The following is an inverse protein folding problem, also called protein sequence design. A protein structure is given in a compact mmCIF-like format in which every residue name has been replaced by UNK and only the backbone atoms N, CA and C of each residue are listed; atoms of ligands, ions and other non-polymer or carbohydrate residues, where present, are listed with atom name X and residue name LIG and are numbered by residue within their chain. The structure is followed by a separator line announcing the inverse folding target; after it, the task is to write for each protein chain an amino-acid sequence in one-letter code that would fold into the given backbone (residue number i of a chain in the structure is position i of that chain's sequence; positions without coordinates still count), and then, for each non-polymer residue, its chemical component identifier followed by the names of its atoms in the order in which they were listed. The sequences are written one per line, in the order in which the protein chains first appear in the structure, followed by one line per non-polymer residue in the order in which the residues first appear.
data_IF_533079438795
#
_entry.id   IF_533079438795
#
_cell.length_a   1.000
_cell.length_b   1.000
_cell.length_c   1.000
_cell.angle_alpha   90.00
_cell.angle_beta   90.00
_cell.angle_gamma   90.00
#
_symmetry.space_group_name_H-M   'P 1'
#
loop_
_entity.id
_entity.type
_entity.pdbx_description
1 polymer ?
#
# COMPACT_ATOMS: atom_id res chain seq x y z
N UNK A 1 5.82 -19.03 -5.02
CA UNK A 1 6.07 -20.17 -3.43
C UNK A 1 6.95 -21.70 -3.58
N UNK A 2 7.83 -21.43 -5.11
CA UNK A 2 8.76 -22.42 -5.58
C UNK A 2 9.88 -21.72 -5.46
N UNK A 3 10.64 -21.30 -6.94
CA UNK A 3 11.86 -21.25 -7.52
C UNK A 3 12.30 -20.52 -6.14
N UNK A 4 12.51 -19.35 -5.60
CA UNK A 4 13.20 -18.67 -4.81
C UNK A 4 13.13 -19.14 -3.34
N UNK A 5 12.36 -20.26 -2.81
CA UNK A 5 12.83 -20.79 -1.68
C UNK A 5 13.10 -22.27 -1.67
N UNK A 6 13.86 -22.54 -2.72
CA UNK A 6 14.22 -24.00 -2.92
C UNK A 6 15.05 -24.08 -3.53
N UNK A 7 16.67 -23.23 -3.67
CA UNK A 7 17.15 -22.11 -4.04
C UNK A 7 18.64 -23.63 -4.72
N UNK A 8 18.52 -24.45 -3.21
CA UNK A 8 19.57 -25.82 -3.25
C UNK A 8 19.05 -26.91 -3.77
N UNK A 9 17.86 -27.15 -3.96
CA UNK A 9 16.80 -28.29 -4.30
C UNK A 9 16.24 -28.11 -5.55
N UNK A 10 16.92 -28.41 -6.89
CA UNK A 10 16.22 -27.75 -8.22
C UNK A 10 15.29 -29.10 -8.60
N UNK A 11 15.29 -30.22 -7.78
CA UNK A 11 14.97 -31.52 -8.29
C UNK A 11 13.80 -31.46 -7.66
N UNK A 12 13.46 -31.11 -6.35
CA UNK A 12 12.80 -30.76 -5.78
C UNK A 12 12.00 -29.87 -6.02
N UNK A 13 12.45 -28.73 -6.36
CA UNK A 13 11.11 -27.61 -6.94
C UNK A 13 11.17 -27.84 -8.06
N UNK A 14 11.41 -28.43 -8.93
CA UNK A 14 10.44 -28.60 -10.36
C UNK A 14 9.42 -29.71 -10.40
N UNK A 15 9.58 -31.03 -8.73
CA UNK A 15 8.03 -32.00 -8.86
C UNK A 15 7.44 -30.67 -7.81
N UNK A 16 7.80 -30.34 -7.12
CA UNK A 16 6.75 -28.74 -6.34
C UNK A 16 5.91 -27.96 -7.24
N UNK A 17 6.86 -27.99 -8.32
CA UNK A 17 6.22 -26.97 -9.33
C UNK A 17 5.23 -27.66 -10.51
N UNK A 18 5.43 -28.97 -10.65
CA UNK A 18 4.36 -29.69 -11.39
C UNK A 18 3.34 -30.00 -10.29
N UNK A 19 3.28 -30.37 -9.18
CA UNK A 19 2.28 -30.76 -8.15
C UNK A 19 1.75 -28.99 -7.98
N UNK A 20 2.10 -27.82 -7.83
CA UNK A 20 1.11 -26.72 -7.80
C UNK A 20 0.68 -26.46 -8.60
N UNK A 21 1.02 -26.96 -10.11
CA UNK A 21 0.43 -26.81 -11.45
C UNK A 21 -0.88 -27.81 -11.69
N UNK A 22 -0.73 -28.83 -10.91
CA UNK A 22 -1.33 -30.63 -11.46
C UNK A 22 -2.74 -29.98 -10.37
N UNK A 23 -3.23 -29.49 -9.11
CA UNK A 23 -3.42 -29.06 -8.45
C UNK A 23 -4.42 -27.34 -8.80
N UNK A 24 -3.81 -26.36 -9.24
CA UNK A 24 -4.09 -25.61 -10.11
C UNK A 24 -5.34 -26.07 -11.45
N UNK A 25 -4.57 -27.06 -11.61
CA UNK A 25 -5.94 -27.32 -13.06
C UNK A 25 -6.91 -28.45 -12.44
N UNK A 26 -6.52 -28.99 -11.56
CA UNK A 26 -7.81 -29.76 -10.97
C UNK A 26 -8.99 -28.54 -10.51
N UNK A 27 -8.13 -27.70 -9.64
CA UNK A 27 -9.26 -26.59 -8.95
C UNK A 27 -9.86 -26.05 -10.21
N UNK A 28 -9.55 -25.62 -11.32
CA UNK A 28 -9.89 -25.05 -12.53
C UNK A 28 -11.23 -25.05 -13.17
N UNK A 29 -11.92 -26.93 -12.82
CA UNK A 29 -12.39 -27.43 -13.35
C UNK A 29 -13.75 -27.33 -12.67
N UNK A 30 -13.48 -26.92 -11.61
CA UNK A 30 -14.55 -26.38 -10.88
C UNK A 30 -14.66 -25.21 -10.11
N UNK A 31 -14.01 -24.46 -11.31
CA UNK A 31 -14.49 -23.25 -10.74
C UNK A 31 -16.04 -22.51 -11.62
N UNK A 32 -16.50 -21.86 -10.93
CA UNK A 32 -17.63 -21.45 -11.29
C UNK A 32 -17.62 -19.97 -12.16
N UNK A 33 -18.69 -19.35 -12.61
CA UNK A 33 -18.16 -17.49 -12.72
C UNK A 33 -18.97 -17.25 -12.00
N UNK A 34 -18.08 -15.97 -12.04
CA UNK A 34 -18.25 -14.92 -10.85
C UNK A 34 -18.86 -13.25 -11.34
N UNK A 35 -19.94 -12.95 -11.16
CA UNK A 35 -20.12 -11.84 -11.61
C UNK A 35 -19.23 -10.80 -10.79
N UNK A 36 -18.70 -9.72 -11.47
CA UNK A 36 -18.53 -8.68 -10.98
C UNK A 36 -19.03 -7.85 -10.03
N UNK A 37 -19.16 -7.43 -9.01
CA UNK A 37 -19.94 -6.49 -8.57
C UNK A 37 -19.33 -5.01 -8.19
N UNK A 38 -20.06 -4.79 -9.33
CA UNK A 38 -19.85 -2.91 -8.61
C UNK A 38 -20.57 -2.07 -7.66
N UNK A 39 -19.34 -1.69 -6.89
CA UNK A 39 -19.82 -1.11 -5.39
C UNK A 39 -19.25 0.62 -6.50
N UNK A 40 -20.03 1.17 -5.41
CA UNK A 40 -20.37 2.44 -5.58
C UNK A 40 -19.04 3.15 -4.24
N UNK A 41 -17.86 4.04 -5.16
CA UNK A 41 -17.36 4.96 -4.39
C UNK A 41 -17.46 6.01 -4.12
N UNK A 42 -16.95 6.11 -2.68
CA UNK A 42 -17.32 7.26 -1.85
C UNK A 42 -16.04 8.29 -2.26
N UNK A 43 -15.98 9.31 -2.70
CA UNK A 43 -15.39 10.68 -3.08
C UNK A 43 -14.77 11.21 -1.71
N UNK A 44 -14.66 10.62 -1.00
CA UNK A 44 -14.20 11.04 0.63
C UNK A 44 -12.59 10.22 0.65
N UNK A 45 -11.57 10.91 1.33
CA UNK A 45 -10.13 10.07 1.88
C UNK A 45 -10.52 10.65 2.87
N UNK A 46 -9.48 9.78 3.69
CA UNK A 46 -9.28 9.44 5.26
C UNK A 46 -7.66 9.57 5.27
N UNK A 47 -7.05 10.29 5.45
CA UNK A 47 -5.65 10.76 5.96
C UNK A 47 -5.28 10.40 7.02
N UNK A 48 -4.40 9.74 7.48
CA UNK A 48 -4.09 9.16 8.77
C UNK A 48 -2.29 9.38 8.94
N UNK A 49 -2.44 10.43 10.01
CA UNK A 49 -1.44 10.87 10.33
C UNK A 49 -0.90 12.53 9.61
N UNK A 50 -0.50 13.16 10.57
CA UNK A 50 0.08 15.35 10.07
C UNK A 50 1.31 15.04 10.23
N UNK A 51 1.83 13.90 9.53
CA UNK A 51 3.27 14.34 9.38
C UNK A 51 3.16 15.60 7.76
N UNK A 52 4.62 15.67 7.63
CA UNK A 52 4.74 16.01 6.13
C UNK A 52 4.16 15.65 4.75
N UNK A 53 4.38 14.10 4.80
CA UNK A 53 3.97 13.14 4.04
C UNK A 53 2.38 12.92 4.20
N UNK A 54 1.52 12.88 5.33
CA UNK A 54 0.03 13.32 4.75
C UNK A 54 -0.35 14.48 4.25
N UNK A 55 0.58 15.90 4.99
CA UNK A 55 -0.26 16.65 5.26
C UNK A 55 0.10 17.04 3.36
N UNK A 56 1.07 16.71 2.79
CA UNK A 56 1.22 16.83 1.23
C UNK A 56 -0.11 16.01 0.60
N UNK A 57 0.19 14.67 0.71
CA UNK A 57 -1.09 13.90 0.57
C UNK A 57 -2.38 14.21 0.61
N UNK A 58 -3.08 15.30 1.64
CA UNK A 58 -4.07 15.85 2.04
C UNK A 58 -4.15 17.30 0.94
N UNK A 59 -3.31 18.28 0.98
CA UNK A 59 -3.31 19.09 -0.16
C UNK A 59 -3.56 18.60 -1.59
N UNK A 60 -2.35 17.80 -1.93
CA UNK A 60 -2.75 17.25 -3.48
C UNK A 60 -4.07 16.53 -3.84
N UNK A 61 -4.71 15.72 -2.81
CA UNK A 61 -6.05 15.45 -3.06
C UNK A 61 -7.09 16.53 -2.78
N UNK A 62 -6.82 17.38 -1.70
CA UNK A 62 -7.93 18.80 -2.07
C UNK A 62 -7.51 19.45 -3.28
N UNK A 63 -6.65 19.77 -3.63
CA UNK A 63 -6.36 20.49 -5.10
C UNK A 63 -6.65 19.84 -5.98
N UNK A 64 -7.35 18.37 -5.69
CA UNK A 64 -7.77 17.13 -6.88
C UNK A 64 -9.20 17.65 -7.10
N UNK A 65 -9.87 18.49 -5.58
CA UNK A 65 -11.39 18.49 -5.99
C UNK A 65 -11.76 17.76 -4.78
N UNK A 66 -11.56 16.19 -4.08
CA UNK A 66 -11.20 15.57 -3.27
C UNK A 66 -11.91 16.19 -1.95
N UNK A 67 -13.06 15.90 -1.26
CA UNK A 67 -13.44 16.13 0.45
C UNK A 67 -11.90 14.98 1.01
N UNK A 68 -11.38 15.92 1.61
CA UNK A 68 -10.04 14.80 2.63
C UNK A 68 -10.24 15.26 4.04
N UNK A 69 -10.51 14.45 4.85
CA UNK A 69 -10.48 14.18 6.15
C UNK A 69 -8.87 14.13 6.93
N UNK A 70 -8.15 14.68 7.58
CA UNK A 70 -6.99 14.46 7.78
C UNK A 70 -7.08 14.17 9.64
N UNK A 71 -6.82 13.13 10.39
CA UNK A 71 -6.43 12.70 11.55
C UNK A 71 -5.13 12.68 11.56
N UNK A 72 -4.95 13.33 13.01
CA UNK A 72 -3.43 12.97 13.78
C UNK A 72 -3.98 12.85 15.35
N UNK A 73 -2.76 11.76 16.15
CA UNK A 73 -2.96 11.44 16.92
C UNK A 73 -2.38 12.37 18.06
N UNK A 74 -1.83 12.92 18.02
CA UNK A 74 -1.35 14.03 18.92
C UNK A 74 -2.24 16.13 18.87
N UNK A 75 -1.82 16.28 19.43
CA UNK A 75 -2.29 17.89 19.24
C UNK A 75 -1.87 18.55 18.47
N UNK A 76 -0.84 19.06 17.62
CA UNK A 76 -0.87 19.56 16.74
C UNK A 76 0.02 18.38 15.36
N UNK A 77 -0.20 18.82 13.97
CA UNK A 77 0.11 18.68 13.13
C UNK A 77 2.02 18.88 12.65
N UNK A 78 2.50 18.68 11.85
CA UNK A 78 3.86 18.23 11.63
C UNK A 78 4.91 17.41 11.70
N UNK A 79 4.36 16.07 12.38
CA UNK A 79 4.86 14.95 12.83
C UNK A 79 6.53 15.08 13.26
N UNK A 80 7.41 14.47 12.33
CA UNK A 80 8.81 14.70 13.12
C UNK A 80 9.67 16.07 12.73
N UNK A 81 9.43 16.38 11.68
CA UNK A 81 9.85 17.51 10.57
C UNK A 81 9.54 18.90 11.74
N UNK A 82 8.79 19.17 12.25
CA UNK A 82 8.67 19.96 13.15
C UNK A 82 9.16 19.91 14.37
N UNK A 83 9.82 19.01 14.98
CA UNK A 83 10.84 19.16 15.86
C UNK A 83 12.46 18.97 15.44
N UNK A 84 12.66 19.10 13.87
CA UNK A 84 13.41 19.34 13.61
C UNK A 84 13.69 20.78 13.54
N UNK A 85 15.44 21.06 13.98
CA UNK A 85 16.27 22.77 13.56
C UNK A 85 15.94 22.99 12.56
N UNK A 86 16.48 22.30 11.47
CA UNK A 86 16.99 22.18 10.37
C UNK A 86 17.12 21.02 9.11
N UNK A 87 16.69 21.64 7.73
CA UNK A 87 16.53 20.33 7.02
C UNK A 87 17.81 20.24 6.15
N UNK A 88 18.63 19.36 6.04
CA UNK A 88 19.64 19.29 5.01
C UNK A 88 18.90 18.76 3.42
N UNK A 89 19.14 19.57 2.59
CA UNK A 89 20.87 19.51 2.39
C UNK A 89 20.51 21.80 2.27
N UNK A 90 19.75 22.24 2.64
CA UNK A 90 19.31 23.38 2.16
C UNK A 90 19.76 24.22 3.48
N UNK A 91 19.44 23.65 4.51
CA UNK A 91 19.57 24.42 6.23
C UNK A 91 18.64 25.36 6.51
N UNK A 92 17.39 25.12 5.77
CA UNK A 92 16.37 25.72 6.07
C UNK A 92 15.75 25.29 7.35
N UNK A 93 15.04 26.24 8.34
CA UNK A 93 14.14 25.90 8.80
C UNK A 93 13.00 24.89 8.79
N UNK A 94 12.56 24.05 9.55
CA UNK A 94 11.98 22.89 9.22
C UNK A 94 10.61 22.90 9.17
N UNK A 95 9.76 24.53 9.83
CA UNK A 95 8.33 24.83 10.19
C UNK A 95 8.14 25.94 10.91
#
# INVERSE_FOLDING_TARGET
HCSWAHLNNWDGATEKAKDIVKVSVARTRYLRPQEETELSVIKEVLVVGGGVAGIQASLDLADAGYQVNLIEKEASIGGLMAALDKTYPTMDCSI
#
